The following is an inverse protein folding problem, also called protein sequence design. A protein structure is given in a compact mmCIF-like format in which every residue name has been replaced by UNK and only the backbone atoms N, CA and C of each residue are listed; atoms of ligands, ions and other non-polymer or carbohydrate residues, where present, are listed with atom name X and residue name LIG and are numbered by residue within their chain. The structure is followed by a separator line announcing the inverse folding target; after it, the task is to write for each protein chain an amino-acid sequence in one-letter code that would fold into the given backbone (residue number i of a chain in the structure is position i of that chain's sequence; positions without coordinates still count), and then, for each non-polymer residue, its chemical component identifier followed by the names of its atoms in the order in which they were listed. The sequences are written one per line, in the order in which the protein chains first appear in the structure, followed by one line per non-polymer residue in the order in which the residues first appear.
data_IF_580379941198
#
_entry.id   IF_580379941198
#
_cell.length_a   1.000
_cell.length_b   1.000
_cell.length_c   1.000
_cell.angle_alpha   90.00
_cell.angle_beta   90.00
_cell.angle_gamma   90.00
#
_symmetry.space_group_name_H-M   'P 1'
#
loop_
_entity.id
_entity.type
_entity.pdbx_description
1 polymer ?
#
# COMPACT_ATOMS: atom_id res chain seq x y z
N UNK A 1 4.62 31.88 -19.28
CA UNK A 1 3.51 32.23 -18.85
C UNK A 1 2.41 31.69 -18.19
N UNK A 2 1.61 30.67 -18.88
CA UNK A 2 0.55 29.82 -18.43
C UNK A 2 0.94 28.78 -17.56
N UNK A 3 2.34 28.19 -17.34
CA UNK A 3 2.55 27.91 -15.86
C UNK A 3 2.13 28.36 -14.85
N UNK A 4 2.84 29.82 -15.31
CA UNK A 4 2.97 30.46 -13.80
C UNK A 4 0.95 30.67 -13.45
N UNK A 5 0.27 31.11 -14.43
CA UNK A 5 -0.76 31.50 -13.87
C UNK A 5 -1.58 29.86 -13.67
N UNK A 6 -1.44 28.51 -13.98
CA UNK A 6 -1.56 27.72 -13.72
C UNK A 6 -1.26 27.55 -12.05
N UNK A 7 -0.12 27.90 -11.28
CA UNK A 7 0.17 28.01 -10.05
C UNK A 7 -0.23 28.85 -9.48
N UNK A 8 -0.63 30.37 -9.31
CA UNK A 8 -1.33 31.01 -9.29
C UNK A 8 -2.85 30.73 -8.32
N UNK A 9 -3.00 30.01 -9.70
CA UNK A 9 -4.87 29.82 -9.69
C UNK A 9 -4.96 28.16 -9.14
N UNK A 10 -4.08 27.81 -8.71
CA UNK A 10 -3.83 26.50 -7.57
C UNK A 10 -3.51 26.95 -6.34
N UNK A 11 -2.84 28.12 -6.17
CA UNK A 11 -2.24 28.84 -4.74
C UNK A 11 -3.55 29.33 -4.30
N UNK A 12 -4.38 30.15 -5.29
CA UNK A 12 -5.81 30.84 -4.87
C UNK A 12 -7.08 30.23 -4.59
N UNK A 13 -7.03 28.69 -5.46
CA UNK A 13 -7.96 27.69 -4.52
C UNK A 13 -7.99 27.82 -3.31
N UNK A 14 -6.50 27.11 -3.31
CA UNK A 14 -6.10 26.69 -1.24
C UNK A 14 -6.77 27.48 -0.56
N UNK A 15 -6.96 28.80 -0.92
CA UNK A 15 -6.66 29.96 0.20
C UNK A 15 -8.59 29.96 0.14
N UNK A 16 -9.31 29.78 -0.57
CA UNK A 16 -10.56 29.52 -0.60
C UNK A 16 -11.13 28.53 0.93
N UNK A 17 -10.37 27.59 0.89
CA UNK A 17 -10.30 26.40 1.31
C UNK A 17 -10.60 26.99 3.35
N UNK A 18 -10.18 28.11 3.77
CA UNK A 18 -10.01 28.01 4.76
C UNK A 18 -10.79 29.33 5.98
N UNK A 19 -11.99 29.37 4.96
CA UNK A 19 -13.07 29.79 5.22
C UNK A 19 -14.49 29.14 5.95
N UNK A 20 -13.77 27.56 6.49
CA UNK A 20 -15.08 26.92 6.66
C UNK A 20 -14.79 26.59 8.21
N UNK A 21 -14.86 27.43 9.08
CA UNK A 21 -14.94 27.25 10.62
C UNK A 21 -15.21 26.13 11.31
N UNK A 22 -15.35 25.58 11.75
CA UNK A 22 -15.85 24.44 12.67
C UNK A 22 -16.32 22.88 12.21
N UNK A 23 -15.46 22.63 11.52
CA UNK A 23 -15.26 20.94 11.39
C UNK A 23 -14.70 19.95 12.47
N UNK A 24 -14.66 18.94 12.99
CA UNK A 24 -13.78 18.33 14.01
C UNK A 24 -13.17 17.82 12.98
N UNK A 25 -12.15 17.89 13.43
CA UNK A 25 -10.63 17.49 12.68
C UNK A 25 -9.82 16.74 13.28
N UNK A 26 -10.21 16.73 14.05
CA UNK A 26 -9.20 15.40 14.56
C UNK A 26 -9.58 14.12 14.91
N UNK A 27 -8.71 12.91 15.07
CA UNK A 27 -8.97 11.48 15.13
C UNK A 27 -9.15 11.51 16.62
N UNK A 28 -10.40 11.60 16.96
CA UNK A 28 -11.00 11.32 18.23
C UNK A 28 -11.62 9.82 18.54
N UNK A 29 -11.60 9.52 16.90
CA UNK A 29 -12.67 8.30 16.74
C UNK A 29 -11.22 6.84 16.72
N UNK A 30 -11.95 5.50 17.55
CA UNK A 30 -10.84 4.67 17.75
C UNK A 30 -10.53 3.72 16.10
N UNK A 31 -11.27 3.93 15.23
CA UNK A 31 -10.69 3.08 14.07
C UNK A 31 -11.51 3.23 12.77
N UNK A 32 -10.83 3.75 11.92
CA UNK A 32 -11.09 3.86 10.63
C UNK A 32 -10.43 2.70 9.83
N UNK A 33 -11.45 3.10 8.61
CA UNK A 33 -10.90 1.99 7.46
C UNK A 33 -10.74 3.00 6.15
N UNK A 34 -9.16 2.49 5.65
CA UNK A 34 -8.92 2.63 4.47
C UNK A 34 -8.87 2.10 3.39
N UNK A 35 -9.02 2.69 2.14
CA UNK A 35 -8.42 1.95 0.81
C UNK A 35 -7.74 2.71 0.36
N UNK A 36 -6.75 2.57 -1.29
CA UNK A 36 -6.18 3.56 -1.69
C UNK A 36 -5.85 2.57 -2.87
N UNK A 37 -5.38 3.11 -4.02
CA UNK A 37 -5.06 2.85 -5.13
C UNK A 37 -3.64 3.63 -5.32
N UNK A 38 -2.39 3.34 -6.44
CA UNK A 38 -1.33 3.98 -6.69
C UNK A 38 -0.53 3.26 -7.37
N UNK A 39 0.52 3.44 -7.21
CA UNK A 39 2.14 3.05 -8.36
C UNK A 39 2.78 1.99 -6.76
N UNK A 40 3.78 1.50 -7.69
CA UNK A 40 4.88 0.37 -7.10
C UNK A 40 5.72 0.28 -8.00
N UNK A 41 6.84 0.85 -7.26
CA UNK A 41 8.27 1.54 -8.19
C UNK A 41 9.37 0.54 -7.71
N UNK A 42 9.21 -0.41 -8.57
CA UNK A 42 10.71 -1.03 -7.86
C UNK A 42 12.05 -0.58 -7.92
N UNK A 43 13.41 -0.56 -7.28
CA UNK A 43 14.12 0.18 -6.81
C UNK A 43 15.37 -0.51 -7.26
N UNK A 44 16.63 0.04 -7.56
CA UNK A 44 17.51 -0.36 -8.06
C UNK A 44 17.80 -1.66 -8.58
N UNK A 45 18.20 -2.48 -7.70
CA UNK A 45 18.52 -3.91 -8.81
C UNK A 45 17.41 -4.72 -8.63
N UNK A 46 16.02 -4.45 -8.07
CA UNK A 46 14.85 -5.21 -8.09
C UNK A 46 14.29 -4.53 -9.73
N UNK A 47 15.00 -3.78 -10.60
CA UNK A 47 14.08 -3.02 -12.04
C UNK A 47 14.83 -4.55 -13.17
N UNK A 48 15.58 -4.85 -12.63
CA UNK A 48 16.13 -6.12 -13.55
C UNK A 48 14.89 -7.16 -13.79
N UNK A 49 14.30 -7.29 -13.00
CA UNK A 49 13.26 -8.64 -12.78
C UNK A 49 12.13 -7.95 -12.94
N UNK A 50 11.44 -7.00 -11.91
CA UNK A 50 10.49 -6.35 -12.06
C UNK A 50 10.07 -4.69 -12.92
N UNK A 51 9.08 -4.85 -13.80
CA UNK A 51 9.00 -3.50 -13.97
C UNK A 51 7.04 -2.82 -13.56
N UNK A 52 7.64 -1.37 -13.17
CA UNK A 52 6.24 -1.03 -12.54
C UNK A 52 4.76 -0.69 -13.46
N UNK A 53 3.73 -1.60 -12.77
CA UNK A 53 2.34 -1.92 -13.65
C UNK A 53 1.64 -0.77 -12.78
N UNK A 54 0.67 -0.71 -13.66
CA UNK A 54 -0.15 1.06 -13.03
C UNK A 54 -1.53 0.68 -12.08
N UNK A 55 -1.38 -0.57 -11.44
CA UNK A 55 -2.45 -1.02 -10.53
C UNK A 55 -1.48 -1.79 -9.46
N UNK A 56 -1.65 -0.91 -8.49
CA UNK A 56 -1.38 -1.35 -6.75
C UNK A 56 -2.65 -0.62 -5.81
N UNK A 57 -2.94 -1.89 -5.49
CA UNK A 57 -3.91 -1.29 -4.10
C UNK A 57 -3.54 -1.57 -2.71
N UNK A 58 -4.32 -1.26 -1.91
CA UNK A 58 -4.14 -0.98 -0.87
C UNK A 58 -5.51 -0.97 0.43
N UNK A 59 -5.87 -1.91 1.48
CA UNK A 59 -7.28 -2.05 2.55
C UNK A 59 -6.13 -1.73 3.64
N UNK A 60 -7.01 -1.28 5.06
CA UNK A 60 -6.46 -1.59 6.26
C UNK A 60 -7.17 -0.75 7.33
N UNK A 61 -6.62 -1.15 7.92
CA UNK A 61 -7.78 -0.29 9.59
C UNK A 61 -6.42 1.01 10.42
N UNK A 62 -6.94 1.53 10.45
CA UNK A 62 -5.95 2.89 11.56
C UNK A 62 -6.56 2.93 12.32
N UNK A 63 -6.16 2.62 13.58
CA UNK A 63 -6.55 2.17 15.07
C UNK A 63 -5.42 3.13 16.17
N UNK A 64 -6.77 3.96 16.65
CA UNK A 64 -6.17 5.04 17.42
C UNK A 64 -5.76 4.05 19.08
N UNK A 65 -4.55 4.67 19.35
CA UNK A 65 -4.11 4.24 20.35
C UNK A 65 -4.99 4.70 21.71
N UNK A 66 -4.47 4.85 23.45
CA UNK A 66 -4.96 5.47 24.30
C UNK A 66 -4.37 7.08 23.88
N UNK A 67 -2.83 7.21 23.72
CA UNK A 67 -3.04 8.90 23.01
C UNK A 67 -3.50 8.57 21.23
N UNK A 68 -4.03 9.51 20.89
CA UNK A 68 -4.39 9.31 19.38
C UNK A 68 -3.30 9.85 18.41
N UNK A 69 -2.01 10.62 19.12
CA UNK A 69 -1.02 10.68 18.07
C UNK A 69 -0.29 9.36 17.94
N UNK A 70 -0.60 8.21 18.76
CA UNK A 70 -0.22 6.97 18.13
C UNK A 70 -1.37 6.02 17.67
N UNK A 71 -0.80 4.82 16.98
CA UNK A 71 -1.48 4.13 15.79
C UNK A 71 -1.22 3.15 15.51
N UNK A 72 -1.76 1.95 15.59
CA UNK A 72 -1.87 0.89 14.93
C UNK A 72 -2.40 0.78 13.43
N UNK A 73 -1.91 0.15 12.15
CA UNK A 73 -1.72 0.39 10.88
C UNK A 73 -1.64 -1.05 10.16
N UNK A 74 -2.74 -2.03 10.73
CA UNK A 74 -2.81 -3.27 9.83
C UNK A 74 -2.98 -3.10 8.80
N UNK A 75 -2.92 -3.77 7.54
CA UNK A 75 -2.43 -3.32 6.15
C UNK A 75 -2.11 -4.12 5.11
N UNK A 76 -3.09 -4.47 4.34
CA UNK A 76 -2.71 -5.08 3.19
C UNK A 76 -2.59 -4.45 1.92
N UNK A 77 -1.40 -4.91 1.18
CA UNK A 77 -1.25 -4.62 -0.19
C UNK A 77 -1.37 -5.29 -1.44
N UNK A 78 -1.83 -5.36 -2.75
CA UNK A 78 -1.81 -5.97 -3.70
C UNK A 78 -0.99 -4.93 -4.51
N UNK A 79 0.20 -5.88 -5.08
CA UNK A 79 0.93 -4.87 -6.00
C UNK A 79 0.92 -6.03 -7.17
N UNK A 80 1.30 -5.32 -8.27
CA UNK A 80 1.34 -6.09 -9.59
C UNK A 80 2.77 -5.74 -10.40
N UNK A 81 3.07 -6.33 -11.36
CA UNK A 81 4.46 -5.90 -11.97
C UNK A 81 4.58 -7.07 -13.01
N UNK A 82 5.27 -6.35 -13.88
CA UNK A 82 5.61 -6.55 -15.15
C UNK A 82 6.96 -7.70 -14.91
N UNK A 83 7.03 -8.60 -15.14
CA UNK A 83 8.12 -9.59 -14.78
C UNK A 83 9.08 -10.28 -15.67
N UNK A 84 10.09 -10.29 -15.75
CA UNK A 84 11.11 -10.69 -16.89
C UNK A 84 12.21 -12.05 -15.82
N UNK A 85 11.54 -13.08 -16.54
CA UNK A 85 12.82 -13.91 -15.58
C UNK A 85 14.38 -13.95 -16.07
N UNK A 86 15.25 -14.21 -15.10
CA UNK A 86 16.66 -13.51 -15.80
C UNK A 86 17.71 -15.20 -15.81
N UNK A 87 17.27 -15.85 -14.55
CA UNK A 87 17.91 -17.23 -14.53
C UNK A 87 16.67 -18.18 -15.23
N UNK A 88 17.49 -19.07 -15.24
CA UNK A 88 16.50 -20.65 -15.65
C UNK A 88 16.94 -20.78 -14.30
N UNK A 89 14.89 -21.43 -14.03
CA UNK A 89 14.94 -22.37 -12.55
C UNK A 89 15.47 -23.90 -13.03
N UNK A 90 15.69 -24.28 -12.00
CA UNK A 90 15.97 -26.10 -12.17
C UNK A 90 14.87 -26.90 -12.28
N UNK A 91 13.86 -26.15 -12.26
CA UNK A 91 12.56 -27.00 -12.11
C UNK A 91 11.60 -26.85 -13.43
N UNK A 92 11.93 -25.99 -13.99
CA UNK A 92 11.27 -25.62 -15.22
C UNK A 92 12.33 -25.21 -16.72
N UNK A 93 11.85 -25.77 -17.67
CA UNK A 93 12.61 -25.99 -19.09
C UNK A 93 12.87 -24.63 -19.71
N UNK A 94 11.79 -23.35 -19.82
CA UNK A 94 11.95 -22.20 -20.00
C UNK A 94 11.66 -21.02 -19.28
N UNK A 95 11.95 -19.61 -20.23
CA UNK A 95 12.39 -18.51 -19.32
C UNK A 95 11.59 -18.03 -19.79
N UNK A 96 10.81 -17.36 -19.01
CA UNK A 96 9.48 -16.56 -18.63
C UNK A 96 9.92 -14.74 -19.42
N UNK A 97 9.88 -14.31 -20.34
CA UNK A 97 10.51 -12.49 -20.24
C UNK A 97 8.22 -12.26 -20.60
N UNK A 98 8.26 -10.75 -20.03
CA UNK A 98 6.72 -9.96 -20.13
C UNK A 98 5.79 -10.66 -19.64
N UNK A 99 6.12 -11.39 -18.62
CA UNK A 99 5.21 -12.14 -17.62
C UNK A 99 4.72 -10.77 -16.69
N UNK A 100 3.47 -11.26 -15.64
CA UNK A 100 3.21 -10.92 -14.30
C UNK A 100 3.03 -11.58 -13.19
N UNK A 101 4.20 -10.82 -12.25
CA UNK A 101 3.97 -11.05 -11.00
C UNK A 101 3.25 -10.57 -9.98
N UNK A 102 2.95 -11.49 -9.18
CA UNK A 102 2.35 -10.31 -7.60
C UNK A 102 2.97 -10.58 -6.85
N UNK A 103 3.25 -9.46 -5.72
CA UNK A 103 3.30 -9.78 -4.31
C UNK A 103 2.15 -8.89 -3.40
N UNK A 104 1.43 -9.67 -2.77
CA UNK A 104 0.55 -9.69 -1.98
C UNK A 104 1.40 -9.46 -0.15
N UNK A 105 1.48 -8.36 0.35
CA UNK A 105 2.15 -7.78 1.55
C UNK A 105 1.19 -7.84 2.60
N UNK A 106 0.86 -8.11 3.51
CA UNK A 106 0.24 -7.74 5.11
C UNK A 106 1.37 -7.06 5.86
N UNK A 107 1.02 -6.50 6.43
CA UNK A 107 1.56 -5.40 7.36
C UNK A 107 1.04 -5.23 8.61
N UNK A 108 1.85 -4.95 10.00
CA UNK A 108 1.29 -3.89 11.01
C UNK A 108 2.45 -3.48 11.43
N UNK A 109 1.92 -2.20 11.04
CA UNK A 109 3.03 -0.93 11.39
C UNK A 109 2.37 -0.17 12.27
N UNK A 110 3.17 -0.09 13.55
CA UNK A 110 3.04 1.53 14.04
C UNK A 110 3.38 2.51 13.74
N UNK A 111 2.44 3.85 14.51
CA UNK A 111 2.70 5.02 13.80
C UNK A 111 2.81 6.23 14.54
N UNK A 112 2.88 7.32 14.19
CA UNK A 112 3.09 8.80 14.90
C UNK A 112 2.23 10.08 13.68
N UNK A 113 1.18 10.21 14.42
CA UNK A 113 0.58 11.45 13.80
C UNK A 113 0.92 13.02 14.53
N UNK A 114 0.51 13.85 13.30
CA UNK A 114 0.34 15.45 14.12
C UNK A 114 -0.36 15.76 13.45
N UNK A 115 -1.85 16.49 13.63
CA UNK A 115 -2.77 16.66 13.05
C UNK A 115 -2.90 18.81 13.36
N UNK A 116 -3.70 19.09 12.58
CA UNK A 116 -3.36 20.64 12.34
C UNK A 116 -4.72 20.84 11.48
N UNK A 117 -5.61 21.26 12.19
CA UNK A 117 -6.82 21.78 11.57
C UNK A 117 -7.93 20.78 11.16
N UNK A 118 -7.48 20.47 9.55
CA UNK A 118 -8.07 19.57 8.56
C UNK A 118 -6.98 18.35 7.69
N UNK A 119 -5.88 18.62 8.09
CA UNK A 119 -4.80 18.35 7.62
C UNK A 119 -4.21 17.45 8.75
N UNK A 120 -4.04 16.12 8.49
CA UNK A 120 -3.39 15.21 9.15
C UNK A 120 -1.80 14.62 8.47
N UNK A 121 -0.65 14.78 9.17
CA UNK A 121 0.12 13.70 9.18
C UNK A 121 0.76 12.89 9.47
N UNK A 122 1.45 11.67 9.26
CA UNK A 122 1.85 10.80 9.76
C UNK A 122 3.01 9.63 9.38
N UNK A 123 3.84 9.22 10.03
CA UNK A 123 4.49 8.07 9.68
C UNK A 123 4.35 7.19 10.80
N UNK A 124 4.86 5.78 9.71
CA UNK A 124 4.58 4.63 10.45
C UNK A 124 6.32 3.57 9.65
N UNK A 125 6.29 3.25 10.88
CA UNK A 125 7.14 1.59 10.14
C UNK A 125 6.36 0.34 10.94
N UNK A 126 6.80 -0.24 10.39
CA UNK A 126 6.49 -2.12 11.39
C UNK A 126 7.15 -3.30 9.68
N UNK A 127 7.15 -4.27 11.08
CA UNK A 127 6.73 -5.72 10.07
C UNK A 127 5.86 -5.83 9.21
N UNK A 128 6.18 -6.88 8.38
CA UNK A 128 5.46 -7.27 7.06
C UNK A 128 6.13 -9.02 6.74
N UNK A 129 4.61 -9.32 6.09
CA UNK A 129 5.05 -11.26 5.42
C UNK A 129 4.47 -10.52 3.86
N UNK A 130 5.47 -10.72 3.04
CA UNK A 130 4.92 -10.65 1.50
C UNK A 130 4.84 -12.28 1.16
N UNK A 131 4.26 -12.70 0.21
CA UNK A 131 3.63 -13.30 -0.32
C UNK A 131 4.33 -13.22 -1.91
N UNK A 132 5.06 -13.35 -2.83
CA UNK A 132 5.09 -13.53 -3.84
C UNK A 132 4.44 -14.39 -5.06
N UNK A 133 3.92 -13.71 -6.06
CA UNK A 133 3.67 -15.13 -6.80
C UNK A 133 3.75 -14.57 -8.46
N UNK A 134 4.95 -15.80 -8.74
CA UNK A 134 5.80 -15.41 -9.86
C UNK A 134 5.44 -16.83 -10.86
N UNK A 135 5.45 -16.11 -12.05
CA UNK A 135 4.67 -17.25 -12.89
C UNK A 135 6.48 -17.68 -13.64
N UNK A 136 6.27 -19.12 -14.14
CA UNK A 136 6.74 -19.96 -14.48
C UNK A 136 6.18 -20.63 -15.88
N UNK A 137 7.19 -21.06 -16.92
CA UNK A 137 6.77 -21.72 -17.98
C UNK A 137 7.55 -23.22 -18.21
N UNK A 138 6.95 -24.36 -18.22
CA UNK A 138 7.33 -25.64 -18.57
C UNK A 138 6.99 -25.83 -20.20
N UNK A 139 7.67 -26.48 -20.79
CA UNK A 139 6.98 -27.74 -22.00
C UNK A 139 6.79 -28.84 -21.68
N UNK A 140 5.70 -28.55 -22.38
CA UNK A 140 4.77 -30.46 -22.01
C UNK A 140 5.14 -30.88 -23.55
N UNK A 141 5.61 -31.82 -23.55
CA UNK A 141 6.35 -32.50 -24.53
C UNK A 141 5.80 -33.64 -25.11
N UNK A 142 4.93 -33.94 -24.56
CA UNK A 142 3.55 -35.10 -25.36
C UNK A 142 2.42 -34.39 -26.48
N UNK A 143 2.27 -32.70 -25.64
CA UNK A 143 1.68 -32.10 -26.48
C UNK A 143 1.99 -30.83 -27.20
N UNK A 144 2.75 -30.46 -27.17
CA UNK A 144 4.07 -29.33 -27.71
C UNK A 144 3.01 -27.90 -27.38
N UNK A 145 2.65 -28.18 -26.09
CA UNK A 145 1.77 -26.87 -24.99
C UNK A 145 2.75 -26.54 -24.55
N UNK A 146 3.00 -24.99 -24.29
CA UNK A 146 3.62 -24.16 -23.18
C UNK A 146 2.60 -24.05 -22.00
N UNK A 147 2.64 -24.52 -20.49
CA UNK A 147 2.00 -24.57 -19.43
C UNK A 147 2.42 -23.73 -19.03
N UNK A 148 1.98 -22.84 -18.21
CA UNK A 148 1.67 -21.65 -17.34
C UNK A 148 1.82 -22.02 -15.70
N UNK A 149 2.55 -22.58 -15.26
CA UNK A 149 2.63 -22.43 -13.43
C UNK A 149 2.43 -21.72 -13.06
N UNK A 150 2.78 -21.46 -11.43
CA UNK A 150 2.69 -20.17 -10.42
C UNK A 150 4.15 -20.85 -8.93
N UNK A 151 5.02 -20.06 -8.95
CA UNK A 151 5.90 -20.57 -8.61
C UNK A 151 5.56 -19.45 -6.83
N UNK A 152 4.70 -19.77 -5.92
CA UNK A 152 4.92 -19.07 -4.47
C UNK A 152 6.07 -18.71 -3.35
N UNK A 153 6.80 -17.56 -2.97
CA UNK A 153 7.33 -17.65 -2.06
C UNK A 153 6.81 -17.21 -0.80
N UNK A 154 7.43 -16.95 0.09
CA UNK A 154 6.75 -16.21 1.21
C UNK A 154 8.17 -15.73 2.25
N UNK A 155 7.85 -14.52 2.57
CA UNK A 155 9.27 -13.56 3.01
C UNK A 155 8.71 -12.55 4.19
N UNK A 156 9.15 -12.13 5.38
CA UNK A 156 9.23 -11.45 6.31
C UNK A 156 10.05 -9.93 4.96
N UNK A 157 9.00 -9.09 5.67
CA UNK A 157 9.47 -7.71 4.97
C UNK A 157 9.69 -6.70 6.33
N UNK A 158 9.84 -5.50 5.69
CA UNK A 158 9.54 -4.29 6.59
C UNK A 158 9.23 -3.10 5.38
N UNK A 159 8.10 -2.41 6.31
CA UNK A 159 7.50 -1.27 5.55
C UNK A 159 7.97 -0.20 6.80
N UNK A 160 8.13 0.63 6.24
CA UNK A 160 7.95 2.38 6.19
C UNK A 160 7.51 3.15 4.95
N UNK A 161 6.58 4.16 5.79
CA UNK A 161 5.80 5.42 5.24
C UNK A 161 5.66 6.67 5.86
N UNK A 162 5.11 7.53 5.19
CA UNK A 162 4.67 8.83 5.14
C UNK A 162 3.60 9.60 4.52
N UNK A 163 2.46 9.63 4.97
CA UNK A 163 1.47 10.11 4.23
C UNK A 163 0.70 12.11 4.58
N UNK A 164 0.10 12.12 4.58
CA UNK A 164 -0.95 13.11 4.85
C UNK A 164 -2.71 13.35 4.06
N UNK A 165 -3.30 13.17 4.59
CA UNK A 165 -4.82 12.96 5.20
C UNK A 165 -5.75 14.49 5.29
N UNK A 166 -6.36 14.84 4.26
CA UNK A 166 -6.97 16.33 4.15
C UNK A 166 -8.56 15.73 4.32
N UNK A 167 -9.25 16.30 5.79
CA UNK A 167 -10.60 15.93 5.78
C UNK A 167 -11.67 16.64 5.47
N UNK A 168 -12.48 15.91 4.79
CA UNK A 168 -13.73 16.89 4.32
C UNK A 168 -15.03 16.16 5.57
N UNK A 169 -15.85 16.59 4.94
CA UNK A 169 -17.11 16.46 5.95
C UNK A 169 -17.78 15.13 6.13
N UNK A 170 -17.28 14.17 5.12
CA UNK A 170 -17.55 12.51 5.93
C UNK A 170 -16.15 11.61 5.77
N UNK A 171 -15.10 12.28 5.02
CA UNK A 171 -14.29 11.38 4.90
C UNK A 171 -13.23 11.81 4.47
N UNK A 172 -11.49 11.18 4.48
CA UNK A 172 -10.45 12.00 4.30
C UNK A 172 -9.99 11.53 3.27
N UNK A 173 -9.30 12.19 2.52
CA UNK A 173 -8.24 12.09 1.07
C UNK A 173 -7.20 11.70 1.65
N UNK A 174 -6.52 10.62 1.39
CA UNK A 174 -5.11 10.76 1.79
C UNK A 174 -4.14 10.28 0.47
N UNK A 175 -2.97 10.99 0.74
CA UNK A 175 -1.43 10.77 0.30
C UNK A 175 -0.44 10.18 0.77
N UNK A 176 0.12 9.00 0.41
CA UNK A 176 0.88 8.30 1.22
C UNK A 176 1.67 8.04 0.27
N UNK A 177 3.08 7.71 0.52
CA UNK A 177 4.71 7.43 0.23
C UNK A 177 5.01 6.62 0.98
N UNK A 178 5.31 5.25 0.66
CA UNK A 178 5.46 4.24 1.41
C UNK A 178 6.77 3.15 0.23
N UNK A 179 7.83 2.68 1.35
CA UNK A 179 8.79 1.98 1.02
C UNK A 179 8.56 0.87 1.96
N UNK A 180 8.99 -0.34 1.24
CA UNK A 180 9.16 -1.90 0.89
C UNK A 180 10.47 -2.35 0.82
N UNK A 181 10.96 -3.12 1.84
CA UNK A 181 11.82 -4.06 1.78
C UNK A 181 11.73 -5.54 2.19
N UNK A 182 11.84 -6.11 0.95
CA UNK A 182 11.75 -7.75 1.08
C UNK A 182 13.19 -8.56 1.73
N UNK A 183 13.54 -9.23 2.44
CA UNK A 183 14.59 -9.63 2.79
C UNK A 183 15.00 -10.88 2.28
N UNK A 184 13.92 -11.56 1.04
CA UNK A 184 14.32 -12.76 0.58
C UNK A 184 14.16 -11.96 -0.52
N UNK A 185 15.44 -12.23 -1.37
CA UNK A 185 15.71 -12.16 -2.58
C UNK A 185 14.90 -12.90 -3.77
N UNK A 186 14.49 -11.75 -5.38
CA UNK A 186 13.92 -12.05 -6.15
C UNK A 186 14.90 -12.56 -7.60
N UNK A 187 15.15 -14.11 -7.83
CA UNK A 187 16.20 -14.37 -8.53
C UNK A 187 17.37 -13.81 -8.21
N UNK A 188 17.87 -13.65 -7.31
CA UNK A 188 19.75 -13.50 -6.35
C UNK A 188 19.14 -11.67 -6.20
N UNK A 189 18.14 -11.04 -7.00
CA UNK A 189 18.14 -9.67 -6.21
C UNK A 189 17.58 -9.54 -5.21
N UNK A 190 18.16 -8.29 -4.34
CA UNK A 190 17.08 -7.87 -3.52
C UNK A 190 15.58 -6.92 -3.98
N UNK A 191 14.68 -7.30 -2.79
CA UNK A 191 13.63 -6.47 -3.89
C UNK A 191 13.53 -5.65 -2.94
N UNK A 192 12.84 -4.11 -3.68
CA UNK A 192 13.26 -2.94 -2.86
C UNK A 192 11.70 -2.10 -3.32
N UNK A 193 11.02 -1.83 -3.34
CA UNK A 193 9.95 -1.35 -3.85
C UNK A 193 9.22 -0.08 -3.42
N UNK A 194 8.97 1.70 -3.75
CA UNK A 194 8.65 2.75 -3.43
C UNK A 194 6.93 2.17 -3.89
N UNK A 195 6.68 2.34 -2.65
CA UNK A 195 4.81 2.90 -3.19
C UNK A 195 4.25 4.28 -3.40
N UNK A 196 3.16 4.45 -4.05
CA UNK A 196 2.93 6.26 -3.72
C UNK A 196 1.11 6.03 -4.15
N UNK A 197 0.65 6.08 -3.25
CA UNK A 197 -0.60 5.80 -2.72
C UNK A 197 -1.36 7.02 -2.36
N UNK A 198 -3.26 6.80 -3.58
CA UNK A 198 -4.14 7.76 -3.18
C UNK A 198 -4.92 7.09 -2.63
N UNK A 199 -5.58 7.84 -1.62
CA UNK A 199 -7.01 6.79 -0.68
C UNK A 199 -8.17 7.31 -0.24
N UNK A 200 -9.04 6.78 0.47
CA UNK A 200 -9.68 7.37 1.31
C UNK A 200 -9.49 6.59 2.70
N UNK A 201 -9.89 7.04 3.48
CA UNK A 201 -10.62 6.55 4.66
C UNK A 201 -11.89 7.62 5.51
N UNK A 202 -12.25 6.29 5.79
CA UNK A 202 -13.64 6.47 6.82
C UNK A 202 -13.43 6.43 8.05
N UNK A 203 -14.48 7.01 8.97
CA UNK A 203 -14.71 6.15 10.64
C UNK A 203 -15.70 5.18 10.42
N UNK A 204 -15.40 4.06 11.34
CA UNK A 204 -15.80 3.08 11.23
C UNK A 204 -15.97 2.37 12.62
N UNK A 205 -15.67 3.41 14.16
CA UNK A 205 -15.49 3.18 15.15
C UNK A 205 -16.52 2.43 16.05
N UNK A 206 -18.32 3.22 15.28
CA UNK A 206 -19.45 2.09 15.63
C UNK A 206 -19.50 0.93 15.42
N UNK A 207 -19.14 0.71 13.97
CA UNK A 207 -19.39 -0.87 13.57
C UNK A 207 -18.65 -1.54 14.28
N UNK A 208 -17.39 -1.33 14.95
CA UNK A 208 -15.74 -1.48 15.64
C UNK A 208 -16.36 -2.03 17.10
N UNK A 209 -16.99 -0.83 17.51
CA UNK A 209 -17.38 -0.98 18.82
C UNK A 209 -18.68 -2.13 18.94
N UNK A 210 -19.88 -2.46 17.99
CA UNK A 210 -20.86 -3.18 17.62
C UNK A 210 -20.21 -4.50 17.92
N UNK A 211 -19.10 -5.13 17.18
CA UNK A 211 -18.69 -6.20 16.49
C UNK A 211 -17.84 -6.87 17.88
N UNK A 212 -17.14 -5.67 18.83
CA UNK A 212 -16.69 -6.32 20.07
C UNK A 212 -17.62 -6.78 21.14
N UNK A 213 -18.86 -6.13 21.39
CA UNK A 213 -19.82 -6.15 21.50
C UNK A 213 -20.38 -7.62 21.21
N UNK A 214 -20.70 -7.87 19.88
CA UNK A 214 -20.86 -9.45 19.76
C UNK A 214 -20.34 -10.21 20.43
N UNK A 215 -18.96 -10.10 19.86
CA UNK A 215 -18.10 -11.12 20.20
C UNK A 215 -17.56 -11.20 21.56
N UNK A 216 -17.38 -10.14 22.54
CA UNK A 216 -17.31 -9.99 23.80
C UNK A 216 -18.78 -11.08 25.03
N UNK A 217 -20.09 -11.34 24.18
CA UNK A 217 -21.04 -11.82 25.01
C UNK A 217 -21.75 -10.96 25.78
N UNK A 218 -21.10 -9.69 25.58
CA UNK A 218 -22.08 -8.65 26.65
C UNK A 218 -23.37 -7.99 25.70
N UNK A 219 -24.21 -9.23 25.89
CA UNK A 219 -25.50 -8.77 25.64
C UNK A 219 -26.38 -8.08 27.20
#
# INVERSE_FOLDING_TARGET
MKLLAYCILLISTMQLCYAQRGADTLHFRKVYYFGGTGLALPLGKTKNVLSTKLFTGSMGLDISLKNPKYYLLPTLYMMSFGYDQLDKDQEYDRTLKNGRASIYLLSLAGGFRKQWQRLNTYSYIGPAAALTVEPRADQNEAIEQIDLSYKYSFAPAIKVGVGSDYKFKGFFLGFEVGYIHKFQKLQGNPVHVLTMMVGLKSDITKISDKVVEVISGNN
#
